data_IF_299052825212
#
_entry.id   IF_299052825212
#
_cell.length_a   1.000
_cell.length_b   1.000
_cell.length_c   1.000
_cell.angle_alpha   90.00
_cell.angle_beta   90.00
_cell.angle_gamma   90.00
#
_symmetry.space_group_name_H-M   'P 1'
#
loop_
_entity.id
_entity.type
_entity.pdbx_description
1 polymer ?
#
# COMPACT_ATOMS: atom_id res chain seq x y z
N UNK A 1 8.34 -0.08 4.37
CA UNK A 1 7.11 0.86 4.79
C UNK A 1 6.68 0.97 5.90
N UNK A 2 6.66 1.26 7.29
CA UNK A 2 6.36 1.53 8.41
C UNK A 2 4.87 2.19 8.48
N UNK A 3 4.13 2.03 9.59
CA UNK A 3 3.30 2.69 10.44
C UNK A 3 3.58 4.46 10.52
N UNK A 4 4.63 4.52 11.36
CA UNK A 4 5.35 6.31 10.79
C UNK A 4 5.72 6.65 10.00
N UNK A 5 5.72 5.69 8.74
CA UNK A 5 5.60 6.62 7.16
C UNK A 5 4.05 6.84 6.58
N UNK A 6 3.16 6.78 7.52
CA UNK A 6 1.86 7.23 7.27
C UNK A 6 1.62 8.12 7.65
N UNK A 7 1.48 9.37 7.67
CA UNK A 7 1.21 10.44 8.55
C UNK A 7 0.06 11.65 8.06
N UNK A 8 -0.62 12.68 9.04
CA UNK A 8 -1.29 13.38 8.89
C UNK A 8 -0.79 14.87 8.75
N UNK A 9 -0.58 15.43 7.45
CA UNK A 9 0.02 16.93 7.33
C UNK A 9 -0.82 17.64 6.61
N UNK A 10 -1.23 19.10 7.68
CA UNK A 10 -2.31 20.39 6.99
C UNK A 10 -3.68 19.61 6.45
N UNK A 11 -4.38 18.22 7.45
CA UNK A 11 -5.24 17.83 7.74
C UNK A 11 -5.57 16.89 6.03
N UNK A 12 -4.78 16.32 5.86
CA UNK A 12 -4.28 15.49 4.50
C UNK A 12 -3.28 14.34 4.86
N UNK A 13 -3.89 13.04 4.63
CA UNK A 13 -2.84 11.84 4.87
C UNK A 13 -1.68 11.74 3.80
N UNK A 14 -0.16 12.08 4.19
CA UNK A 14 1.17 11.91 3.66
C UNK A 14 1.14 10.59 3.78
N UNK A 15 2.30 9.98 2.90
CA UNK A 15 2.87 8.75 2.92
C UNK A 15 4.01 8.79 2.55
N UNK A 16 5.14 8.53 3.37
CA UNK A 16 6.77 8.98 2.78
C UNK A 16 6.60 7.22 2.32
N UNK A 17 7.32 7.12 1.01
CA UNK A 17 7.89 5.79 -0.09
C UNK A 17 9.31 6.39 0.12
N UNK A 18 9.82 5.19 0.62
CA UNK A 18 11.35 4.88 0.91
C UNK A 18 11.70 4.24 -0.65
N UNK A 19 12.14 4.65 -1.53
CA UNK A 19 12.53 4.16 -2.94
C UNK A 19 14.16 3.20 -2.67
N UNK A 20 14.23 2.30 -3.76
CA UNK A 20 15.35 1.52 -3.87
C UNK A 20 16.74 2.90 -4.05
N UNK A 21 17.76 2.99 -2.85
CA UNK A 21 18.53 4.12 -3.42
C UNK A 21 18.46 5.28 -2.47
N UNK A 22 17.53 4.83 -1.24
CA UNK A 22 17.69 5.70 0.07
C UNK A 22 16.98 7.03 -0.23
N UNK A 23 16.19 7.31 -1.48
CA UNK A 23 15.65 9.05 -1.70
C UNK A 23 14.13 8.42 -0.61
N UNK A 24 14.09 9.36 -0.11
CA UNK A 24 12.67 9.47 0.30
C UNK A 24 11.41 10.22 -0.47
N UNK A 25 10.58 9.43 -0.71
CA UNK A 25 9.56 10.60 -1.50
C UNK A 25 8.28 10.53 -0.94
N UNK A 26 7.57 12.28 -0.20
CA UNK A 26 6.38 12.08 0.63
C UNK A 26 5.56 12.63 -0.49
N UNK A 27 4.40 12.27 -0.51
CA UNK A 27 3.77 12.25 -1.35
C UNK A 27 1.90 12.09 -0.55
N UNK A 28 1.31 13.69 -1.25
CA UNK A 28 -0.21 12.90 -0.69
C UNK A 28 -0.95 12.36 -1.14
N UNK A 29 -1.52 11.81 -0.11
CA UNK A 29 -2.56 10.91 -0.29
C UNK A 29 -3.98 11.49 -1.83
N UNK A 30 -4.33 10.55 -2.63
CA UNK A 30 -5.41 10.81 -3.38
C UNK A 30 -6.51 10.54 -2.55
N UNK A 31 -7.85 10.91 -2.36
CA UNK A 31 -8.87 10.87 -1.93
C UNK A 31 -9.49 9.33 -1.54
N UNK A 32 -9.62 9.00 -2.47
CA UNK A 32 -9.41 7.07 -2.86
C UNK A 32 -8.40 6.26 -1.67
N UNK A 33 -7.89 6.89 -1.55
CA UNK A 33 -6.35 6.07 -0.67
C UNK A 33 -6.67 6.79 0.16
N UNK A 34 -6.72 7.58 0.71
CA UNK A 34 -7.08 8.06 2.01
C UNK A 34 -8.28 7.46 3.00
N UNK A 35 -9.31 7.37 2.20
CA UNK A 35 -10.51 6.63 3.23
C UNK A 35 -9.95 5.14 2.73
N UNK A 36 -9.49 4.38 2.37
CA UNK A 36 -8.85 2.99 2.26
C UNK A 36 -7.82 3.00 3.26
N UNK A 37 -6.59 3.70 3.41
CA UNK A 37 -6.10 3.97 5.06
C UNK A 37 -6.14 4.37 6.10
N UNK A 38 -7.56 5.06 5.79
CA UNK A 38 -7.67 5.48 7.61
C UNK A 38 -8.51 4.36 7.85
N UNK A 39 -9.61 3.94 7.24
CA UNK A 39 -10.30 2.47 7.91
C UNK A 39 -9.61 1.72 7.92
N UNK A 40 -8.15 1.09 7.25
CA UNK A 40 -7.05 0.43 7.43
C UNK A 40 -6.14 0.83 9.06
N UNK A 41 -5.68 1.78 9.38
CA UNK A 41 -5.57 2.56 10.71
C UNK A 41 -6.48 2.24 11.32
N UNK A 42 -7.74 2.60 10.92
CA UNK A 42 -8.65 2.55 12.35
C UNK A 42 -8.79 0.60 12.65
N UNK A 43 -8.93 0.14 11.84
CA UNK A 43 -8.69 -1.50 12.18
C UNK A 43 -7.50 -1.82 12.78
N UNK A 44 -6.06 -1.15 12.30
CA UNK A 44 -5.00 -1.61 13.18
C UNK A 44 -5.24 -1.09 14.95
N UNK A 45 -5.65 0.21 15.51
CA UNK A 45 -5.91 0.45 16.22
C UNK A 45 -6.64 -0.36 17.02
N UNK A 46 -7.86 -1.14 16.58
CA UNK A 46 -8.60 -2.12 17.56
C UNK A 46 -7.93 -3.01 17.50
N UNK A 47 -6.66 -3.45 17.02
CA UNK A 47 -5.62 -4.73 17.67
C UNK A 47 -4.61 -4.22 18.39
N UNK A 48 -4.22 -2.74 18.72
CA UNK A 48 -3.26 -2.44 19.42
C UNK A 48 -1.92 -2.49 18.88
N UNK A 49 -1.71 -3.08 17.22
CA UNK A 49 -0.90 -2.98 16.46
C UNK A 49 -0.29 -1.35 16.25
N UNK A 50 -1.37 -0.34 15.49
CA UNK A 50 -1.09 0.94 15.69
C UNK A 50 -0.25 1.59 16.79
N UNK A 51 0.25 1.42 17.76
CA UNK A 51 1.14 1.66 18.81
C UNK A 51 2.10 1.78 18.45
N UNK A 52 2.77 0.27 17.47
CA UNK A 52 3.67 -0.22 17.24
C UNK A 52 4.13 1.21 15.88
N UNK A 53 4.41 2.15 16.18
CA UNK A 53 5.29 3.01 15.04
C UNK A 53 6.16 2.68 14.50
N UNK A 54 7.20 1.49 14.75
CA UNK A 54 8.41 0.86 13.76
C UNK A 54 7.92 -0.24 13.61
N UNK A 55 6.96 -0.27 13.47
CA UNK A 55 6.21 -1.86 12.89
C UNK A 55 6.19 -1.67 11.31
N UNK A 56 5.77 -2.84 10.93
CA UNK A 56 5.46 -2.91 9.12
C UNK A 56 3.83 -1.55 9.27
N UNK A 57 3.39 -1.40 8.12
CA UNK A 57 2.61 -1.04 8.16
C UNK A 57 1.20 -2.20 7.40
N UNK A 58 1.79 -2.93 6.93
CA UNK A 58 1.00 -4.08 6.18
C UNK A 58 1.19 -5.24 6.45
N UNK A 59 0.12 -5.66 7.55
CA UNK A 59 0.01 -6.93 8.53
C UNK A 59 -0.33 -7.99 7.37
N UNK A 60 0.13 -9.53 7.64
CA UNK A 60 -0.90 -10.69 6.99
C UNK A 60 -2.11 -10.93 8.00
N UNK A 61 -3.08 -11.34 7.04
CA UNK A 61 -4.26 -12.37 7.86
C UNK A 61 -4.15 -12.72 8.78
N UNK A 62 -4.60 -13.32 10.39
CA UNK A 62 -4.06 -14.68 10.77
C UNK A 62 -5.07 -15.58 10.00
N UNK A 63 -4.47 -16.73 9.86
CA UNK A 63 -5.43 -17.45 9.30
C UNK A 63 -7.04 -18.38 9.96
N UNK A 64 -8.13 -18.15 9.54
CA UNK A 64 -9.34 -18.77 10.03
C UNK A 64 -10.21 -17.35 11.07
N UNK A 65 -9.23 -16.35 11.32
CA UNK A 65 -9.81 -15.32 11.82
C UNK A 65 -10.58 -14.04 11.56
N UNK A 66 -9.70 -13.68 10.18
CA UNK A 66 -9.71 -12.42 9.66
C UNK A 66 -9.26 -11.43 10.10
N UNK A 67 -8.46 -11.45 11.19
CA UNK A 67 -7.67 -10.30 11.84
C UNK A 67 -6.81 -10.20 11.27
N UNK A 68 -5.72 -8.86 11.84
CA UNK A 68 -4.87 -9.34 11.17
C UNK A 68 -3.67 -9.46 12.16
N UNK A 69 -2.91 -10.37 11.89
CA UNK A 69 -1.37 -10.57 12.43
C UNK A 69 -0.23 -10.09 12.98
N UNK A 70 0.52 -10.12 14.00
CA UNK A 70 1.85 -8.82 14.46
C UNK A 70 2.50 -9.39 13.33
N UNK A 71 2.74 -10.32 11.64
CA UNK A 71 3.52 -11.18 10.90
C UNK A 71 3.28 -9.92 9.82
N UNK A 72 4.74 -9.05 9.41
CA UNK A 72 4.54 -8.39 8.28
C UNK A 72 4.12 -9.21 6.66
N UNK A 73 3.54 -8.40 5.44
CA UNK A 73 3.28 -8.65 5.10
C UNK A 73 4.38 -9.05 3.85
N UNK A 74 4.71 -10.56 3.75
CA UNK A 74 5.85 -10.51 2.32
C UNK A 74 5.41 -10.00 0.85
N UNK A 75 6.56 -9.14 0.53
CA UNK A 75 6.55 -8.44 -0.74
C UNK A 75 6.00 -9.63 -2.02
N UNK A 76 6.49 -10.82 -1.78
CA UNK A 76 5.89 -11.81 -2.63
C UNK A 76 4.48 -12.18 -2.90
N UNK A 77 3.55 -11.86 -1.62
CA UNK A 77 2.34 -12.25 -1.09
C UNK A 77 1.74 -10.97 -2.02
N UNK A 78 2.09 -9.63 -1.52
CA UNK A 78 1.50 -8.43 -1.83
C UNK A 78 1.32 -8.36 -3.50
N UNK A 79 2.48 -9.31 -4.36
CA UNK A 79 2.85 -9.31 -5.70
C UNK A 79 1.94 -10.30 -5.99
N UNK A 80 1.56 -11.27 -5.40
CA UNK A 80 0.83 -12.69 -5.86
C UNK A 80 -0.82 -11.68 -5.92
N UNK A 81 -1.45 -10.94 -4.68
CA UNK A 81 -2.39 -10.57 -4.77
C UNK A 81 -2.61 -9.43 -5.87
N UNK A 82 -1.91 -8.46 -5.95
CA UNK A 82 -1.91 -7.80 -6.97
C UNK A 82 -2.11 -8.00 -8.69
N UNK A 83 -1.72 -9.42 -8.68
CA UNK A 83 -1.59 -10.21 -9.34
C UNK A 83 -2.73 -10.73 -9.92
N UNK A 84 -3.21 -11.31 -8.82
CA UNK A 84 -4.85 -12.16 -8.75
C UNK A 84 -6.09 -10.97 -8.77
N UNK A 85 -5.83 -9.99 -8.58
CA UNK A 85 -6.65 -8.45 -8.80
C UNK A 85 -6.51 -8.18 -10.49
N UNK A 86 -5.51 -7.77 -10.90
CA UNK A 86 -5.41 -7.50 -12.67
C UNK A 86 -5.76 -8.63 -13.34
N UNK A 87 -5.48 -10.02 -13.13
CA UNK A 87 -6.00 -11.03 -13.65
C UNK A 87 -7.82 -11.01 -13.63
N UNK A 88 -8.11 -10.89 -12.62
CA UNK A 88 -9.97 -10.94 -12.23
C UNK A 88 -10.26 -9.81 -13.15
N UNK A 89 -9.42 -8.41 -13.60
CA UNK A 89 -9.68 -7.48 -13.76
C UNK A 89 -9.89 -6.91 -15.17
N UNK A 90 -9.49 -8.65 -15.86
CA UNK A 90 -9.05 -8.74 -17.64
C UNK A 90 -7.57 -8.04 -18.04
N UNK A 91 -6.84 -7.36 -16.66
CA UNK A 91 -5.73 -6.74 -17.79
C UNK A 91 -4.22 -7.80 -17.53
N UNK A 92 -4.27 -8.37 -18.63
CA UNK A 92 -3.45 -9.04 -19.29
C UNK A 92 -2.17 -8.79 -19.60
N UNK A 93 -1.52 -7.53 -19.26
CA UNK A 93 -0.67 -7.09 -19.43
C UNK A 93 0.75 -7.56 -18.26
N UNK A 94 1.68 -8.09 -17.97
CA UNK A 94 2.23 -8.56 -16.91
C UNK A 94 2.84 -7.14 -15.89
N UNK A 95 1.44 -7.43 -14.64
CA UNK A 95 2.19 -6.30 -13.71
C UNK A 95 3.09 -7.07 -12.57
N UNK A 96 4.34 -6.38 -13.17
CA UNK A 96 5.48 -6.22 -12.08
C UNK A 96 5.44 -5.32 -11.52
N UNK A 97 6.25 -5.31 -10.70
CA UNK A 97 6.12 -4.33 -9.47
C UNK A 97 6.94 -3.45 -9.95
N UNK A 98 7.34 -2.85 -10.99
CA UNK A 98 8.60 -1.92 -11.88
C UNK A 98 7.84 -1.23 -12.73
N UNK A 99 6.77 -1.25 -13.35
CA UNK A 99 6.29 -1.30 -14.57
C UNK A 99 5.25 0.04 -14.52
N UNK A 100 5.66 1.61 -14.34
CA UNK A 100 5.13 2.81 -14.47
C UNK A 100 4.24 2.93 -15.97
N UNK A 101 2.64 2.31 -15.65
CA UNK A 101 1.95 2.95 -16.60
C UNK A 101 2.40 4.27 -17.58
N UNK A 102 3.23 3.97 -18.37
CA UNK A 102 3.34 4.78 -19.81
C UNK A 102 2.19 5.00 -20.45
N UNK A 103 1.30 5.90 -20.32
CA UNK A 103 -0.14 6.02 -21.50
C UNK A 103 0.96 5.84 -22.75
N UNK A 104 0.21 4.92 -23.61
CA UNK A 104 0.40 5.42 -25.14
C UNK A 104 0.54 6.91 -25.73
N UNK A 105 1.42 7.05 -26.34
CA UNK A 105 1.70 8.49 -27.28
C UNK A 105 0.47 8.39 -28.22
N UNK A 106 -0.60 9.12 -28.76
CA UNK A 106 -1.33 9.20 -29.89
C UNK A 106 -0.52 9.41 -31.14
N UNK A 107 -0.35 9.07 -32.30
CA UNK A 107 0.95 9.19 -33.27
C UNK A 107 0.12 10.50 -33.85
N UNK A 108 1.21 11.83 -34.75
CA UNK A 108 0.75 12.98 -34.71
C UNK A 108 0.07 12.73 -36.65
N UNK A 109 -0.48 13.67 -36.93
CA UNK A 109 -1.22 13.91 -38.08
C UNK A 109 -0.37 13.67 -39.19
#
# INVERSE_FOLDING_TARGET
>A
MRVEDVYVQHRRLWVRLREKGGKSQAMPCHYTLEAYLHAYLEHLSGTGIAGDQKGPLFHTIARGTGRLSATPLPQANAHAMVRRRAAAAGLATKISATTPSARPASPPT
#
